data_IF_268045461233
#
_entry.id   IF_268045461233
#
_cell.length_a   1.000
_cell.length_b   1.000
_cell.length_c   1.000
_cell.angle_alpha   90.00
_cell.angle_beta   90.00
_cell.angle_gamma   90.00
#
_symmetry.space_group_name_H-M   'P 1'
#
loop_
_entity.id
_entity.type
_entity.pdbx_description
1 polymer ?
#
# COMPACT_ATOMS: atom_id res chain seq x y z
N UNK A 1 -10.69 -6.41 -15.94
CA UNK A 1 -9.44 -7.21 -16.14
C UNK A 1 -8.09 -7.20 -16.19
N UNK A 2 -8.12 -5.94 -17.41
CA UNK A 2 -7.13 -5.61 -18.68
C UNK A 2 -6.13 -4.53 -17.46
N UNK A 3 -6.53 -4.41 -16.54
CA UNK A 3 -5.49 -3.28 -15.79
C UNK A 3 -5.48 -3.95 -14.11
N UNK A 4 -5.50 -5.61 -13.96
CA UNK A 4 -4.75 -6.30 -13.09
C UNK A 4 -3.66 -7.22 -14.20
N UNK A 5 -3.40 -7.28 -14.83
CA UNK A 5 -2.35 -8.03 -15.50
C UNK A 5 -1.31 -6.73 -16.23
N UNK A 6 -0.20 -7.28 -16.10
CA UNK A 6 1.21 -6.45 -16.77
C UNK A 6 1.07 -6.41 -18.20
N UNK A 7 0.96 -7.32 -18.81
CA UNK A 7 0.43 -7.40 -20.17
C UNK A 7 -0.81 -7.80 -20.82
N UNK A 8 -1.71 -6.59 -21.27
CA UNK A 8 -3.08 -6.38 -21.72
C UNK A 8 -3.33 -7.63 -23.24
N UNK A 9 -2.65 -8.34 -23.11
CA UNK A 9 -2.54 -8.72 -24.48
C UNK A 9 -2.51 -10.42 -24.49
N UNK A 10 -2.61 -10.39 -23.27
CA UNK A 10 -2.55 -11.85 -23.00
C UNK A 10 -4.10 -12.38 -22.89
N UNK A 11 -5.05 -11.40 -22.19
CA UNK A 11 -6.42 -11.60 -21.63
C UNK A 11 -6.77 -11.40 -23.04
N UNK A 12 -6.41 -10.49 -24.37
CA UNK A 12 -6.69 -10.52 -25.33
C UNK A 12 -6.75 -11.88 -26.49
N UNK A 13 -5.32 -12.87 -26.22
CA UNK A 13 -5.43 -13.68 -26.70
C UNK A 13 -6.38 -15.06 -26.16
N UNK A 14 -6.17 -14.75 -24.89
CA UNK A 14 -7.74 -15.60 -24.32
C UNK A 14 -9.08 -15.11 -25.03
N UNK A 15 -9.14 -13.92 -24.70
CA UNK A 15 -10.65 -13.76 -25.14
C UNK A 15 -10.89 -14.00 -26.69
N UNK A 16 -9.80 -13.99 -27.29
CA UNK A 16 -9.85 -14.37 -29.19
C UNK A 16 -9.96 -16.29 -29.34
N UNK A 17 -9.51 -16.75 -28.23
CA UNK A 17 -9.33 -18.38 -28.21
C UNK A 17 -10.53 -18.73 -27.79
N UNK A 18 -11.37 -18.06 -26.76
CA UNK A 18 -12.49 -18.49 -26.24
C UNK A 18 -13.82 -17.96 -27.24
N UNK A 19 -13.34 -17.13 -28.59
CA UNK A 19 -14.60 -17.32 -29.41
C UNK A 19 -13.85 -17.87 -30.82
N UNK A 20 -13.15 -18.85 -30.72
CA UNK A 20 -12.95 -19.75 -31.76
C UNK A 20 -14.11 -20.92 -32.09
N UNK A 21 -14.29 -20.94 -33.10
CA UNK A 21 -15.75 -21.19 -33.34
C UNK A 21 -15.42 -22.42 -33.58
N UNK A 22 -16.06 -23.75 -32.78
CA UNK A 22 -16.48 -25.37 -32.98
C UNK A 22 -16.68 -25.89 -33.96
N UNK A 23 -16.10 -26.67 -34.52
CA UNK A 23 -16.27 -27.19 -35.84
C UNK A 23 -17.44 -28.10 -35.87
N UNK A 24 -18.53 -28.15 -36.94
CA UNK A 24 -19.99 -28.32 -36.82
C UNK A 24 -19.67 -30.30 -37.17
N UNK A 25 -20.44 -30.67 -36.23
CA UNK A 25 -20.82 -32.35 -36.57
C UNK A 25 -21.57 -32.61 -37.55
N UNK A 26 -21.60 -32.99 -38.63
CA UNK A 26 -22.98 -33.69 -39.75
C UNK A 26 -23.16 -34.92 -39.36
N UNK A 27 -22.39 -35.63 -38.35
CA UNK A 27 -23.38 -36.96 -38.40
C UNK A 27 -22.56 -38.15 -38.81
N UNK A 28 -22.78 -39.14 -39.00
CA UNK A 28 -22.07 -40.32 -39.33
C UNK A 28 -23.41 -41.02 -40.00
N UNK A 29 -23.23 -40.60 -41.39
CA UNK A 29 -24.78 -41.29 -41.99
C UNK A 29 -24.11 -41.55 -43.15
N UNK A 30 -23.64 -43.34 -43.50
CA UNK A 30 -22.72 -43.70 -44.39
C UNK A 30 -23.40 -44.84 -44.50
N UNK A 31 -23.87 -45.43 -46.16
CA UNK A 31 -23.96 -45.82 -46.87
C UNK A 31 -23.34 -46.87 -47.18
N UNK A 32 -21.69 -46.76 -46.97
CA UNK A 32 -20.83 -47.55 -48.03
C UNK A 32 -19.99 -47.32 -47.24
N UNK A 33 -19.22 -48.72 -47.25
CA UNK A 33 -17.15 -48.25 -46.79
C UNK A 33 -16.76 -47.66 -47.27
N UNK A 34 -16.70 -46.43 -48.19
CA UNK A 34 -15.93 -45.18 -48.56
C UNK A 34 -16.70 -43.93 -47.65
N UNK A 35 -17.96 -44.00 -47.39
CA UNK A 35 -18.77 -43.02 -46.47
C UNK A 35 -18.22 -43.18 -44.72
N UNK A 36 -17.85 -44.13 -44.56
CA UNK A 36 -18.08 -44.89 -43.18
C UNK A 36 -16.08 -44.47 -43.37
N UNK A 37 -14.85 -44.57 -44.09
CA UNK A 37 -13.66 -44.22 -44.22
C UNK A 37 -14.09 -42.58 -44.31
N UNK A 38 -14.21 -41.96 -45.12
CA UNK A 38 -14.41 -40.48 -45.11
C UNK A 38 -15.54 -39.65 -43.28
N UNK A 39 -16.47 -40.29 -43.07
CA UNK A 39 -16.95 -39.99 -41.56
C UNK A 39 -15.88 -40.10 -40.57
N UNK A 40 -14.92 -41.30 -40.43
CA UNK A 40 -13.67 -41.82 -39.81
C UNK A 40 -13.16 -40.19 -39.56
N UNK A 41 -12.69 -40.21 -41.08
CA UNK A 41 -11.33 -39.20 -41.28
C UNK A 41 -12.08 -37.19 -40.87
N UNK A 42 -13.17 -37.46 -40.35
CA UNK A 42 -13.90 -35.86 -40.62
C UNK A 42 -13.56 -35.88 -38.80
N UNK A 43 -14.29 -37.50 -38.16
CA UNK A 43 -14.34 -37.31 -37.02
C UNK A 43 -12.47 -37.35 -35.83
N UNK A 44 -11.58 -37.68 -36.53
CA UNK A 44 -10.48 -37.92 -36.14
C UNK A 44 -9.84 -36.15 -36.31
N UNK A 45 -10.53 -35.79 -37.56
CA UNK A 45 -9.79 -34.30 -37.54
C UNK A 45 -10.31 -33.19 -36.10
N UNK A 46 -12.05 -34.00 -35.92
CA UNK A 46 -12.65 -32.84 -35.32
C UNK A 46 -11.92 -33.20 -33.79
N UNK A 47 -11.45 -34.44 -33.19
CA UNK A 47 -10.99 -34.59 -32.14
C UNK A 47 -9.48 -34.27 -32.21
N UNK A 48 -8.90 -34.48 -33.18
CA UNK A 48 -7.41 -33.91 -33.32
C UNK A 48 -7.74 -31.93 -33.33
N UNK A 49 -8.38 -31.52 -33.61
CA UNK A 49 -9.03 -30.04 -33.54
C UNK A 49 -9.26 -29.39 -31.94
N UNK A 50 -10.24 -30.54 -31.42
CA UNK A 50 -10.73 -30.05 -29.79
C UNK A 50 -9.34 -30.57 -29.13
N UNK A 51 -8.60 -31.47 -29.26
CA UNK A 51 -7.15 -31.49 -28.52
C UNK A 51 -6.16 -29.91 -28.47
N UNK A 52 -5.98 -29.72 -29.53
CA UNK A 52 -5.13 -28.37 -30.08
C UNK A 52 -5.87 -27.60 -29.75
N UNK A 53 -7.15 -27.04 -29.75
CA UNK A 53 -7.80 -25.94 -29.15
C UNK A 53 -7.64 -25.71 -27.56
N UNK A 54 -8.08 -26.88 -26.75
CA UNK A 54 -7.62 -27.22 -25.19
C UNK A 54 -6.44 -27.14 -25.09
N UNK A 55 -5.34 -27.20 -25.60
CA UNK A 55 -4.13 -26.90 -25.44
C UNK A 55 -3.46 -25.34 -25.64
N UNK A 56 -4.36 -24.74 -26.59
CA UNK A 56 -3.95 -23.10 -26.96
C UNK A 56 -5.18 -22.69 -25.58
N UNK A 57 -6.13 -22.83 -25.70
CA UNK A 57 -6.80 -22.32 -24.50
C UNK A 57 -5.79 -22.42 -23.10
N UNK A 58 -5.55 -23.20 -22.44
CA UNK A 58 -5.01 -23.61 -21.03
C UNK A 58 -3.25 -23.07 -21.38
N UNK A 59 -2.96 -23.06 -22.40
CA UNK A 59 -1.76 -21.78 -22.51
C UNK A 59 -2.37 -20.54 -22.67
N UNK A 60 -3.09 -19.92 -23.21
CA UNK A 60 -3.72 -18.70 -23.11
C UNK A 60 -4.12 -18.05 -21.55
N UNK A 61 -4.90 -19.09 -20.85
CA UNK A 61 -5.08 -19.34 -19.25
C UNK A 61 -3.92 -18.56 -18.76
N UNK A 62 -2.96 -19.58 -18.67
CA UNK A 62 -1.66 -19.73 -17.60
C UNK A 62 -0.90 -18.20 -18.26
N UNK A 63 -0.75 -17.56 -19.48
CA UNK A 63 -0.36 -16.74 -20.08
C UNK A 63 -0.99 -15.34 -18.83
N UNK A 64 -2.29 -15.44 -18.77
CA UNK A 64 -2.90 -14.45 -18.27
C UNK A 64 -2.86 -14.30 -16.43
N UNK A 65 -2.59 -15.92 -16.07
CA UNK A 65 -2.15 -16.38 -14.89
C UNK A 65 -0.64 -15.24 -14.30
N UNK A 66 0.04 -15.66 -15.10
CA UNK A 66 1.67 -15.11 -15.08
C UNK A 66 1.63 -13.56 -14.91
N UNK A 67 0.81 -13.04 -15.85
CA UNK A 67 0.79 -11.83 -16.67
C UNK A 67 0.28 -11.16 -15.26
N UNK A 68 -0.64 -11.56 -14.69
CA UNK A 68 -1.23 -10.86 -13.51
C UNK A 68 -0.21 -11.13 -12.36
N UNK A 69 0.35 -12.25 -11.69
CA UNK A 69 1.37 -12.46 -10.82
C UNK A 69 2.03 -11.12 -10.76
N UNK A 70 2.95 -11.09 -12.43
CA UNK A 70 3.74 -9.99 -12.79
C UNK A 70 3.58 -8.75 -12.64
N UNK A 71 2.27 -8.30 -12.53
CA UNK A 71 1.46 -7.26 -12.13
C UNK A 71 2.04 -6.86 -10.51
N UNK A 72 1.36 -8.09 -9.85
CA UNK A 72 1.02 -8.12 -8.51
C UNK A 72 2.84 -8.05 -7.81
N UNK A 73 3.52 -8.38 -8.39
CA UNK A 73 4.88 -8.59 -8.23
C UNK A 73 5.59 -6.93 -8.26
N UNK A 74 5.07 -6.78 -9.48
CA UNK A 74 5.69 -5.08 -9.82
C UNK A 74 4.88 -3.82 -8.62
N UNK A 75 3.64 -4.17 -8.58
CA UNK A 75 3.12 -3.30 -6.89
C UNK A 75 3.57 -3.30 -5.60
N UNK A 76 3.70 -4.81 -5.59
CA UNK A 76 4.40 -5.13 -4.30
C UNK A 76 5.88 -3.95 -4.29
N UNK A 77 6.63 -4.55 -5.26
CA UNK A 77 8.29 -3.67 -5.06
C UNK A 77 7.98 -2.67 -4.95
N UNK A 78 7.16 -1.56 -5.52
CA UNK A 78 7.31 -0.45 -5.75
C UNK A 78 6.24 0.13 -3.85
N UNK A 79 5.58 -0.86 -3.67
CA UNK A 79 5.51 -0.49 -2.11
C UNK A 79 6.91 -0.95 -1.45
N UNK A 80 7.55 -1.42 -1.29
CA UNK A 80 8.85 -2.26 -0.67
C UNK A 80 9.47 -0.87 -0.92
N UNK A 81 9.92 -0.28 -2.06
CA UNK A 81 10.93 0.62 -2.00
C UNK A 81 10.25 2.00 -1.71
N UNK A 82 8.72 2.25 -1.84
CA UNK A 82 8.30 3.87 -1.05
C UNK A 82 7.82 3.53 0.22
N UNK A 83 8.06 2.04 0.95
CA UNK A 83 8.02 2.17 2.69
C UNK A 83 9.25 2.10 2.95
N UNK A 84 10.15 2.70 2.92
CA UNK A 84 12.05 2.49 3.08
C UNK A 84 11.86 3.40 4.23
N UNK A 85 12.02 3.52 5.40
CA UNK A 85 12.26 4.25 6.12
C UNK A 85 10.95 4.72 7.14
N UNK A 86 9.76 4.38 6.37
CA UNK A 86 8.38 4.66 6.84
C UNK A 86 7.96 3.80 7.84
N UNK A 87 8.06 2.64 7.74
CA UNK A 87 7.55 1.24 8.84
C UNK A 87 7.79 1.64 10.32
N UNK A 88 6.66 1.06 11.04
CA UNK A 88 7.08 1.08 12.58
C UNK A 88 8.07 -0.12 12.55
N UNK A 89 8.05 -1.74 11.58
CA UNK A 89 8.43 -3.00 11.95
C UNK A 89 9.85 -2.98 10.73
N UNK A 90 10.64 -2.91 10.65
CA UNK A 90 11.19 -3.54 9.29
C UNK A 90 10.73 -4.68 8.86
N UNK A 91 10.60 -5.82 10.13
CA UNK A 91 10.27 -7.30 9.68
C UNK A 91 9.11 -7.07 8.34
N UNK A 92 8.42 -6.54 8.78
CA UNK A 92 6.87 -6.43 7.59
C UNK A 92 7.56 -6.23 6.17
N UNK A 93 8.87 -5.60 5.97
CA UNK A 93 9.35 -5.30 4.86
C UNK A 93 10.36 -6.46 4.14
N UNK A 94 11.22 -6.99 5.09
CA UNK A 94 11.72 -8.24 5.07
C UNK A 94 10.98 -9.67 4.42
N UNK A 95 9.70 -9.54 5.39
CA UNK A 95 8.73 -10.34 4.57
C UNK A 95 7.77 -10.69 3.03
N UNK A 96 7.91 -8.96 3.09
CA UNK A 96 7.33 -8.35 1.26
C UNK A 96 8.25 -9.21 0.50
N UNK A 97 10.30 -8.97 0.83
CA UNK A 97 10.95 -8.91 0.09
C UNK A 97 10.75 -10.80 0.02
N UNK A 98 10.97 -11.00 0.45
CA UNK A 98 10.56 -12.42 0.88
C UNK A 98 9.76 -13.19 0.07
N UNK A 99 8.79 -12.88 -0.43
CA UNK A 99 7.22 -13.06 -0.79
C UNK A 99 7.40 -12.64 -2.30
N UNK A 100 8.06 -11.42 -2.76
CA UNK A 100 7.92 -10.71 -3.96
C UNK A 100 9.32 -12.00 -4.79
N UNK A 101 10.24 -12.32 -3.93
CA UNK A 101 11.64 -13.71 -4.45
C UNK A 101 11.20 -15.16 -4.57
N UNK A 102 9.59 -15.41 -3.94
CA UNK A 102 9.21 -16.46 -4.01
C UNK A 102 7.70 -16.84 -4.88
N UNK A 103 7.61 -14.78 -5.70
CA UNK A 103 6.36 -15.18 -6.58
C UNK A 103 5.06 -15.66 -5.63
N UNK A 104 5.08 -15.97 -4.85
CA UNK A 104 4.00 -16.14 -4.12
C UNK A 104 2.61 -14.63 -3.91
N UNK A 105 1.62 -15.46 -4.92
CA UNK A 105 0.61 -14.34 -4.77
C UNK A 105 0.00 -14.35 -3.30
N UNK A 106 -0.53 -15.17 -2.66
CA UNK A 106 -1.04 -14.97 -1.70
C UNK A 106 -0.27 -14.29 -0.05
N UNK A 107 1.02 -15.11 -0.64
CA UNK A 107 2.09 -14.19 0.65
C UNK A 107 2.30 -12.52 0.69
N UNK A 108 2.36 -12.30 -1.06
CA UNK A 108 2.78 -11.13 -1.36
C UNK A 108 1.58 -10.35 -0.63
N UNK A 109 0.19 -10.78 -0.42
CA UNK A 109 -0.90 -9.84 -0.34
C UNK A 109 -1.05 -9.95 1.25
N UNK A 110 -0.19 -10.99 1.55
CA UNK A 110 -0.78 -10.77 3.22
C UNK A 110 0.59 -10.06 3.71
N UNK A 111 1.55 -9.76 3.15
CA UNK A 111 2.95 -9.17 3.24
C UNK A 111 2.51 -7.79 2.82
N UNK A 112 1.95 -7.00 1.86
CA UNK A 112 1.25 -6.02 1.62
C UNK A 112 0.48 -4.98 2.24
N UNK A 113 -0.20 -6.18 3.27
CA UNK A 113 -1.46 -5.60 4.48
C UNK A 113 -0.36 -5.13 5.65
N UNK A 114 0.51 -6.47 5.65
CA UNK A 114 1.30 -5.68 6.98
C UNK A 114 2.39 -4.58 6.89
N UNK A 115 3.11 -4.47 5.58
CA UNK A 115 3.68 -3.12 5.71
C UNK A 115 2.78 -2.19 5.50
N UNK A 116 1.29 -2.06 5.04
CA UNK A 116 0.67 -0.73 5.33
C UNK A 116 0.28 -0.57 6.46
N UNK A 117 -0.07 -1.58 7.49
CA UNK A 117 -0.20 -1.74 8.78
C UNK A 117 0.48 -0.93 9.23
N UNK A 118 1.81 -1.19 9.29
CA UNK A 118 3.28 -0.65 9.79
C UNK A 118 3.73 0.84 9.41
N UNK A 119 3.63 0.99 8.07
CA UNK A 119 3.53 2.38 7.61
C UNK A 119 2.52 3.55 8.07
N UNK A 120 1.00 2.82 8.49
CA UNK A 120 0.02 3.22 9.55
C UNK A 120 0.54 3.76 10.89
N UNK A 121 0.83 2.83 11.45
CA UNK A 121 1.39 3.10 12.72
C UNK A 121 2.51 3.92 13.35
N UNK A 122 3.49 4.26 12.20
CA UNK A 122 4.62 4.99 12.85
C UNK A 122 4.05 6.39 12.09
N UNK A 123 3.10 6.63 11.02
CA UNK A 123 2.88 7.96 10.84
C UNK A 123 2.12 8.68 12.06
N UNK A 124 1.50 7.41 12.47
CA UNK A 124 0.46 7.97 13.88
C UNK A 124 1.28 8.26 14.82
N UNK A 125 2.39 7.43 15.27
CA UNK A 125 4.03 7.35 16.59
C UNK A 125 4.32 8.67 16.04
N UNK A 126 4.50 9.26 14.77
CA UNK A 126 5.29 10.44 14.33
C UNK A 126 4.42 11.39 14.80
N UNK A 127 3.36 11.53 14.39
CA UNK A 127 2.02 12.77 15.00
C UNK A 127 2.21 12.67 16.53
N UNK A 128 1.71 11.62 17.23
CA UNK A 128 1.88 11.84 18.71
C UNK A 128 2.74 12.38 18.77
N UNK A 129 3.92 12.22 18.66
CA UNK A 129 5.50 12.40 18.93
C UNK A 129 5.54 14.23 18.84
N UNK A 130 5.32 14.47 17.55
CA UNK A 130 5.23 15.75 17.23
C UNK A 130 4.51 16.77 17.94
N UNK A 131 3.14 16.17 18.35
CA UNK A 131 1.75 16.72 19.22
C UNK A 131 2.33 16.98 20.41
N UNK A 132 3.44 15.93 21.23
CA UNK A 132 3.29 16.13 22.75
C UNK A 132 4.54 17.25 22.42
N UNK A 133 5.33 17.26 21.87
CA UNK A 133 6.98 17.81 22.08
C UNK A 133 6.13 19.57 21.54
N UNK A 134 5.16 19.95 20.81
CA UNK A 134 5.00 20.98 20.52
C UNK A 134 3.58 21.82 21.93
N UNK A 135 3.11 20.28 22.59
CA UNK A 135 2.35 20.62 23.93
C UNK A 135 3.70 20.97 25.01
N UNK A 136 4.89 20.63 25.28
CA UNK A 136 5.58 20.49 26.45
C UNK A 136 6.43 21.70 25.79
N UNK A 137 7.01 22.33 24.65
CA UNK A 137 7.39 23.52 24.31
C UNK A 137 6.05 24.65 24.56
N UNK A 138 4.98 24.63 24.55
CA UNK A 138 4.21 25.35 24.46
C UNK A 138 4.24 25.37 26.45
N UNK A 139 3.97 24.61 26.94
CA UNK A 139 3.81 24.48 28.77
C UNK A 139 5.33 25.55 29.21
N UNK A 140 5.99 25.10 28.82
CA UNK A 140 7.38 25.75 29.55
C UNK A 140 7.53 26.94 28.66
N UNK A 141 6.97 27.71 27.96
CA UNK A 141 6.76 29.29 27.15
C UNK A 141 5.86 29.34 28.06
N UNK A 142 4.75 28.90 28.62
CA UNK A 142 3.35 29.37 29.63
C UNK A 142 4.21 29.43 31.23
N UNK A 143 5.07 28.69 31.26
CA UNK A 143 5.79 28.81 32.55
C UNK A 143 6.97 29.56 32.65
N UNK A 144 7.86 30.11 31.42
CA UNK A 144 8.58 30.66 31.70
C UNK A 144 7.90 32.39 31.71
N UNK A 145 6.72 32.68 31.04
CA UNK A 145 6.15 33.48 30.89
C UNK A 145 5.29 34.14 32.19
N UNK A 146 4.81 32.93 33.34
CA UNK A 146 4.51 33.32 34.51
C UNK A 146 5.26 33.67 35.20
N UNK A 147 6.53 32.91 35.65
CA UNK A 147 7.93 33.37 35.70
C UNK A 147 8.46 35.11 36.43
N UNK A 148 8.54 35.23 34.57
CA UNK A 148 8.75 36.50 34.65
C UNK A 148 7.50 37.12 34.85
N UNK A 149 6.67 37.04 34.63
CA UNK A 149 5.27 38.12 35.32
C UNK A 149 5.84 37.96 37.04
N UNK A 150 5.28 36.73 37.43
CA UNK A 150 5.86 37.01 39.32
C UNK A 150 7.08 37.92 39.56
N UNK A 151 8.39 37.64 38.77
CA UNK A 151 9.72 38.06 39.23
C UNK A 151 8.96 39.80 38.53
N UNK A 152 8.53 40.61 38.02
CA UNK A 152 8.33 41.72 38.08
C UNK A 152 7.03 42.20 38.79
N UNK A 153 6.21 41.68 38.84
CA UNK A 153 5.57 41.36 40.17
C UNK A 153 6.25 41.91 41.58
N UNK A 154 6.80 41.07 41.82
CA UNK A 154 7.73 41.73 43.34
C UNK A 154 8.85 42.19 43.09
N UNK A 155 9.45 42.83 41.81
CA UNK A 155 9.93 43.85 41.89
C UNK A 155 9.12 45.00 41.89
N UNK A 156 8.47 45.58 41.56
CA UNK A 156 7.02 46.30 41.32
C UNK A 156 7.04 46.65 43.12
N UNK A 157 6.50 45.52 43.46
CA UNK A 157 6.14 45.78 45.46
C UNK A 157 7.53 46.21 46.24
N UNK A 158 8.64 45.64 45.58
CA UNK A 158 9.52 46.04 46.31
C UNK A 158 10.13 47.33 46.06
N UNK A 159 9.97 48.27 44.84
CA UNK A 159 10.23 49.18 44.65
C UNK A 159 8.84 50.53 45.35
N UNK A 160 7.87 50.04 45.35
CA UNK A 160 6.68 50.68 46.36
C UNK A 160 7.13 51.15 47.67
N UNK A 161 7.46 49.47 48.25
CA UNK A 161 7.86 49.75 49.29
C UNK A 161 8.92 50.65 49.96
N UNK A 162 9.93 50.66 49.20
CA UNK A 162 11.34 51.75 49.04
C UNK A 162 10.50 53.16 49.18
N UNK A 163 9.94 53.52 48.27
CA UNK A 163 9.44 54.53 48.45
C UNK A 163 8.66 55.16 49.71
N UNK A 164 7.66 54.06 50.18
CA UNK A 164 6.97 54.31 51.70
C UNK A 164 8.02 54.51 52.69
N UNK A 165 9.25 53.82 52.50
CA UNK A 165 10.06 54.00 53.67
C UNK A 165 10.78 55.10 53.90
N UNK A 166 11.24 56.19 52.51
CA UNK A 166 12.02 57.35 52.12
C UNK A 166 11.15 58.18 52.45
N UNK A 167 9.93 58.51 53.08
CA UNK A 167 9.14 59.70 53.17
C UNK A 167 9.43 60.60 54.95
N UNK A 168 10.17 60.25 55.49
CA UNK A 168 9.90 60.52 56.41
C UNK A 168 10.78 61.17 57.65
N UNK A 169 11.94 62.61 56.67
CA UNK A 169 12.58 63.01 57.73
C UNK A 169 13.04 64.16 57.25
N UNK A 170 11.79 65.03 57.03
CA UNK A 170 11.61 66.85 57.75
C UNK A 170 12.32 67.20 58.94
N UNK A 171 13.54 67.27 58.61
CA UNK A 171 13.81 68.19 60.19
C UNK A 171 13.77 69.63 59.87
N UNK A 172 12.86 70.07 60.82
CA UNK A 172 12.53 71.49 61.10
C UNK A 172 13.39 72.07 62.25
N UNK A 173 14.72 72.82 61.44
CA UNK A 173 15.50 73.61 62.45
C UNK A 173 14.70 75.48 62.45
N UNK A 174 14.35 75.37 63.45
CA UNK A 174 14.16 77.06 63.61
C UNK A 174 14.74 77.96 64.41
N UNK A 175 15.49 78.76 63.85
CA UNK A 175 15.78 80.02 65.12
C UNK A 175 15.33 81.47 64.14
#
# INVERSE_FOLDING_TARGET
IRDRVKDARTVDALAKALKTTVPEYEGCLAGSKAGLDEATSKLDRQAAWYKTHAASLGKAVKAVESSRLDRTVEDAEKLLADSKGRVADEKTRSMLEQAIKDRDADAIGEAVNAVDGSVKAKAKADADAKARREAEEKAQAEQEAQAAADAAAAQAQAQQQAQSYGGGYSYGGGT
#
